data_IF_176353201567
#
_entry.id   IF_176353201567
#
_cell.length_a   1.000
_cell.length_b   1.000
_cell.length_c   1.000
_cell.angle_alpha   90.00
_cell.angle_beta   90.00
_cell.angle_gamma   90.00
#
_symmetry.space_group_name_H-M   'P 1'
#
loop_
_entity.id
_entity.type
_entity.pdbx_description
1 polymer ?
#
# COMPACT_ATOMS: atom_id res chain seq x y z
N UNK A 1 -15.88 -0.71 -13.66
CA UNK A 1 -15.27 -0.87 -12.44
C UNK A 1 -15.49 -1.01 -11.32
N UNK A 2 -15.86 -2.18 -10.60
CA UNK A 2 -16.34 -1.97 -9.31
C UNK A 2 -15.17 -1.84 -8.41
N UNK A 3 -15.16 -0.36 -7.78
CA UNK A 3 -14.03 -0.02 -6.28
C UNK A 3 -14.01 -1.16 -5.27
N UNK A 4 -12.93 -1.35 -5.10
CA UNK A 4 -12.31 -2.15 -4.45
C UNK A 4 -13.01 -1.53 -3.08
N UNK A 5 -13.62 -2.60 -2.38
CA UNK A 5 -14.13 -2.57 -0.56
C UNK A 5 -12.96 -2.59 0.31
N UNK A 6 -13.08 -1.62 1.14
CA UNK A 6 -12.02 -1.56 2.20
C UNK A 6 -12.72 -1.89 3.33
N UNK A 7 -12.84 -2.67 4.28
CA UNK A 7 -13.17 -2.88 5.41
C UNK A 7 -12.23 -2.79 6.75
N UNK A 8 -12.24 -2.17 7.60
CA UNK A 8 -11.48 -2.03 9.27
C UNK A 8 -11.89 -2.32 10.16
N UNK A 9 -12.01 -3.22 10.98
CA UNK A 9 -12.75 -3.79 12.07
C UNK A 9 -14.26 -3.55 11.95
N UNK A 10 -14.83 -4.33 10.90
CA UNK A 10 -15.95 -4.60 10.67
C UNK A 10 -16.72 -3.45 9.84
N UNK A 11 -16.15 -2.37 10.06
CA UNK A 11 -16.28 -0.90 9.48
C UNK A 11 -16.40 -1.11 7.78
N UNK A 12 -17.10 -0.67 6.85
CA UNK A 12 -16.67 -0.60 5.55
C UNK A 12 -16.17 1.21 5.04
N UNK A 13 -15.41 1.35 4.53
CA UNK A 13 -14.93 2.29 4.56
C UNK A 13 -15.58 3.35 3.49
N UNK A 14 -16.77 4.44 2.95
CA UNK A 14 -16.75 5.03 2.14
C UNK A 14 -15.70 5.43 1.02
N UNK A 15 -16.28 5.66 -0.33
CA UNK A 15 -15.47 5.49 -1.30
C UNK A 15 -14.17 6.34 -1.58
N UNK A 16 -14.38 7.19 -0.52
CA UNK A 16 -13.66 8.38 -0.07
C UNK A 16 -12.45 8.22 0.88
N UNK A 17 -12.78 7.74 1.76
CA UNK A 17 -11.58 6.89 2.93
C UNK A 17 -11.20 5.57 2.18
N UNK A 18 -11.35 4.85 1.12
CA UNK A 18 -10.99 3.70 0.18
C UNK A 18 -10.01 4.61 -0.74
N UNK A 19 -10.81 5.67 -1.49
CA UNK A 19 -9.70 6.11 -2.28
C UNK A 19 -8.06 6.89 -1.41
N UNK A 20 -8.52 7.43 0.05
CA UNK A 20 -7.33 8.06 0.75
C UNK A 20 -6.33 6.96 1.03
N UNK A 21 -6.61 5.17 1.40
CA UNK A 21 -6.03 4.51 1.52
C UNK A 21 -5.10 4.43 0.06
N UNK A 22 -5.57 4.14 -1.10
CA UNK A 22 -5.12 4.28 -2.44
C UNK A 22 -4.04 5.22 -2.25
N UNK A 23 -4.48 6.25 -2.50
CA UNK A 23 -3.20 6.97 -2.55
C UNK A 23 -2.10 7.38 -1.75
N UNK A 24 -2.51 6.55 -0.27
CA UNK A 24 -0.97 6.48 0.57
C UNK A 24 -0.61 5.17 0.42
N UNK A 25 -1.01 4.31 -0.08
CA UNK A 25 -0.30 2.82 -0.79
C UNK A 25 0.62 3.13 -2.17
N UNK A 26 0.03 3.84 -2.23
CA UNK A 26 1.00 4.72 -4.18
C UNK A 26 2.20 5.35 -3.86
N UNK A 27 1.78 6.52 -2.60
CA UNK A 27 2.83 7.53 -2.35
C UNK A 27 4.02 6.58 -1.41
N UNK A 28 3.71 5.91 -0.18
CA UNK A 28 4.35 5.17 0.13
C UNK A 28 5.10 4.39 -0.65
N UNK A 29 4.79 3.60 -1.69
CA UNK A 29 5.76 2.88 -2.81
C UNK A 29 6.41 3.66 -3.55
N UNK A 30 6.48 4.71 -3.77
CA UNK A 30 6.92 6.34 -4.67
C UNK A 30 8.27 6.72 -3.53
N UNK A 31 8.02 6.84 -2.28
CA UNK A 31 8.87 6.87 -1.13
C UNK A 31 9.96 5.50 -1.21
N UNK A 32 9.24 4.27 -1.04
CA UNK A 32 10.61 3.37 -0.94
C UNK A 32 10.97 2.86 -1.84
N UNK A 33 11.14 3.62 -3.01
CA UNK A 33 11.58 2.81 -4.44
C UNK A 33 12.48 4.10 -4.24
N UNK A 34 12.60 5.43 -4.08
CA UNK A 34 13.15 6.55 -4.43
C UNK A 34 14.22 6.52 -2.81
N UNK A 35 14.06 6.28 -1.64
CA UNK A 35 14.35 6.62 -0.69
C UNK A 35 15.18 4.69 -0.08
N UNK A 36 13.86 4.11 0.22
CA UNK A 36 14.57 2.92 0.68
C UNK A 36 13.72 3.20 1.85
N UNK A 37 14.44 2.49 3.53
CA UNK A 37 14.14 2.98 4.71
C UNK A 37 15.49 2.47 5.45
N UNK A 38 16.54 2.87 4.13
CA UNK A 38 18.14 2.84 4.58
C UNK A 38 18.86 1.32 3.88
N UNK A 39 20.10 1.47 4.09
CA UNK A 39 21.12 1.27 3.29
C UNK A 39 21.77 -0.13 4.17
N UNK A 40 21.60 -0.69 5.62
CA UNK A 40 21.95 -1.64 6.04
C UNK A 40 20.70 -3.20 5.78
N UNK A 41 21.29 -3.74 6.29
CA UNK A 41 20.54 -5.17 6.26
C UNK A 41 19.04 -4.77 6.27
N UNK A 42 18.61 -4.35 7.39
CA UNK A 42 17.56 -3.85 8.11
C UNK A 42 16.31 -3.18 6.99
N UNK A 43 17.23 -2.48 6.87
CA UNK A 43 16.43 -0.83 5.90
C UNK A 43 15.99 -1.29 4.88
N UNK A 44 16.96 -2.65 4.13
CA UNK A 44 16.89 -3.20 2.59
C UNK A 44 15.65 -4.33 2.81
N UNK A 45 15.76 -5.06 3.95
CA UNK A 45 14.63 -6.30 4.37
C UNK A 45 13.48 -5.72 4.35
N UNK A 46 12.95 -4.76 5.40
CA UNK A 46 12.32 -3.51 5.48
C UNK A 46 10.77 -3.03 3.97
N UNK A 47 11.84 -2.55 3.52
CA UNK A 47 12.08 -1.57 1.86
C UNK A 47 10.96 -2.92 1.06
N UNK A 48 11.95 -4.11 1.15
CA UNK A 48 11.77 -5.24 0.28
C UNK A 48 10.27 -5.91 0.77
N UNK A 49 9.99 -5.98 1.85
CA UNK A 49 8.42 -6.17 2.70
C UNK A 49 7.72 -5.78 2.38
N UNK A 50 7.56 -4.29 2.56
CA UNK A 50 6.63 -3.07 2.72
C UNK A 50 6.11 -3.39 0.34
N UNK A 51 7.45 -3.12 -0.07
CA UNK A 51 7.25 -3.54 -1.98
C UNK A 51 6.65 -4.61 -2.10
N UNK A 52 6.47 -6.06 -1.36
CA UNK A 52 5.90 -6.74 -1.37
C UNK A 52 4.49 -6.98 -1.23
N UNK A 53 4.31 -6.42 -0.08
CA UNK A 53 2.63 -6.15 0.59
C UNK A 53 2.04 -4.99 -0.55
N UNK A 54 2.70 -4.00 -1.01
CA UNK A 54 2.21 -3.01 -1.47
C UNK A 54 1.72 -3.81 -3.21
N UNK A 55 2.71 -4.30 -3.71
CA UNK A 55 2.21 -5.14 -4.58
C UNK A 55 1.13 -6.06 -4.62
N UNK A 56 1.30 -7.14 -3.45
CA UNK A 56 -0.39 -8.05 -3.34
C UNK A 56 -1.77 -6.79 -3.23
N UNK A 57 -1.44 -6.14 -2.35
CA UNK A 57 -2.64 -4.83 -2.24
C UNK A 57 -3.30 -4.68 -3.49
N UNK A 58 -2.28 -3.84 -4.47
CA UNK A 58 -2.65 -3.39 -5.58
C UNK A 58 -3.09 -4.26 -6.39
N UNK A 59 -2.38 -5.70 -6.43
CA UNK A 59 -3.19 -6.98 -7.52
C UNK A 59 -5.01 -6.84 -6.95
N UNK A 60 -5.39 -6.86 -5.61
CA UNK A 60 -6.31 -7.03 -4.88
C UNK A 60 -7.31 -5.65 -5.26
N UNK A 61 -6.95 -4.52 -4.80
CA UNK A 61 -7.63 -3.23 -5.68
C UNK A 61 -8.12 -3.11 -6.81
N UNK A 62 -7.25 -3.46 -8.06
CA UNK A 62 -7.54 -3.43 -9.46
C UNK A 62 -7.75 -4.85 -10.28
N UNK A 63 -8.07 -6.06 -9.54
CA UNK A 63 -8.27 -7.21 -10.03
C UNK A 63 -10.33 -6.81 -9.65
#
# INVERSE_FOLDING_TARGET
>A
MKESTITINGQTLSSAEAMTIRVAVESLSMSLVEEGLGEDEMGLSLTKGYLNSIQHIRTKMYK
#
